data_IF_743921668319
#
_entry.id   IF_743921668319
#
_cell.length_a   1.000
_cell.length_b   1.000
_cell.length_c   1.000
_cell.angle_alpha   90.00
_cell.angle_beta   90.00
_cell.angle_gamma   90.00
#
_symmetry.space_group_name_H-M   'P 1'
#
loop_
_entity.id
_entity.type
_entity.pdbx_description
1 polymer ?
#
# COMPACT_ATOMS: atom_id res chain seq x y z
N UNK A 1 -15.15 17.83 12.68
CA UNK A 1 -14.95 16.19 11.17
C UNK A 1 -14.91 14.98 11.93
N UNK A 2 -14.01 14.64 12.46
CA UNK A 2 -13.90 13.15 13.06
C UNK A 2 -15.09 12.71 13.77
N UNK A 3 -15.45 13.53 14.84
CA UNK A 3 -16.59 12.74 15.65
C UNK A 3 -17.72 12.70 15.23
N UNK A 4 -17.90 13.37 13.78
CA UNK A 4 -19.38 13.13 12.83
C UNK A 4 -19.31 12.07 12.11
N UNK A 5 -18.08 12.18 11.61
CA UNK A 5 -17.62 10.51 10.88
C UNK A 5 -17.51 9.47 11.43
N UNK A 6 -17.39 9.32 12.71
CA UNK A 6 -16.89 8.22 14.14
C UNK A 6 -18.39 7.93 14.31
N UNK A 7 -19.48 8.63 14.71
CA UNK A 7 -21.26 8.79 14.71
C UNK A 7 -21.97 8.12 13.15
N UNK A 8 -21.53 8.65 12.38
CA UNK A 8 -22.72 8.63 11.44
C UNK A 8 -21.61 7.27 9.90
N UNK A 9 -20.12 6.70 10.68
CA UNK A 9 -20.30 5.44 9.55
C UNK A 9 -19.61 4.91 10.56
N UNK A 10 -19.57 4.93 11.71
CA UNK A 10 -19.21 3.49 13.22
C UNK A 10 -17.26 3.17 12.70
N UNK A 11 -16.83 4.57 12.65
CA UNK A 11 -15.16 4.85 12.45
C UNK A 11 -14.61 4.03 13.52
N UNK A 12 -13.81 3.67 13.88
CA UNK A 12 -13.24 2.90 15.10
C UNK A 12 -12.68 3.97 16.09
N UNK A 13 -11.72 4.15 17.23
CA UNK A 13 -11.01 5.40 18.07
C UNK A 13 -9.33 4.81 16.82
N UNK A 14 -9.16 3.58 16.90
CA UNK A 14 -7.65 3.20 16.87
C UNK A 14 -7.55 3.23 14.86
N UNK A 15 -8.33 3.93 14.53
CA UNK A 15 -7.94 4.31 12.79
C UNK A 15 -7.86 5.88 13.24
N UNK A 16 -8.52 6.37 14.04
CA UNK A 16 -8.11 8.14 13.86
C UNK A 16 -6.86 8.41 14.77
N UNK A 17 -6.73 7.07 15.61
CA UNK A 17 -4.78 6.98 16.23
C UNK A 17 -4.19 6.83 15.29
N UNK A 18 -3.92 6.10 14.11
CA UNK A 18 -3.39 5.31 13.95
C UNK A 18 -2.73 6.73 12.49
N UNK A 19 -2.58 7.53 12.36
CA UNK A 19 -2.38 8.50 11.44
C UNK A 19 -0.79 8.93 12.24
N UNK A 20 -0.99 9.19 13.32
CA UNK A 20 0.35 9.68 14.43
C UNK A 20 1.28 8.64 14.27
N UNK A 21 0.79 7.32 14.13
CA UNK A 21 1.42 6.16 14.49
C UNK A 21 3.02 6.23 13.67
N UNK A 22 4.19 5.93 13.95
CA UNK A 22 5.34 4.88 13.38
C UNK A 22 4.87 3.84 12.02
N UNK A 23 3.88 3.20 12.92
CA UNK A 23 3.83 1.58 11.91
C UNK A 23 3.24 2.01 10.77
N UNK A 24 4.45 1.58 9.77
CA UNK A 24 4.32 1.62 8.00
C UNK A 24 3.26 1.08 7.53
N UNK A 25 2.10 0.20 8.21
CA UNK A 25 1.41 -0.47 7.66
C UNK A 25 0.44 -1.60 8.37
N UNK A 26 -0.80 -2.02 8.72
CA UNK A 26 -1.57 -2.31 9.34
C UNK A 26 -2.53 -2.32 8.49
N UNK A 27 -3.55 -3.75 8.69
CA UNK A 27 -4.92 -4.10 8.56
C UNK A 27 -5.46 -4.43 9.91
N UNK A 28 -6.84 -4.09 10.21
CA UNK A 28 -7.79 -4.63 10.73
C UNK A 28 -8.71 -4.53 10.64
N UNK A 29 -10.00 -5.20 11.03
CA UNK A 29 -11.22 -5.50 10.91
C UNK A 29 -12.38 -5.82 11.93
N UNK A 30 -13.53 -5.73 12.13
CA UNK A 30 -14.73 -5.88 12.83
C UNK A 30 -15.63 -6.73 12.44
N UNK A 31 -16.58 -7.14 12.87
CA UNK A 31 -17.86 -7.56 12.33
C UNK A 31 -19.19 -7.76 12.99
N UNK A 32 -20.14 -7.31 12.23
CA UNK A 32 -21.25 -7.76 13.14
C UNK A 32 -22.17 -9.29 12.53
N UNK A 33 -22.33 -10.18 13.19
CA UNK A 33 -23.17 -10.54 12.72
C UNK A 33 -24.99 -10.72 13.70
N UNK A 34 -25.68 -11.31 12.49
CA UNK A 34 -27.23 -11.68 13.11
C UNK A 34 -27.64 -12.66 12.59
N UNK A 35 -28.45 -13.39 13.52
CA UNK A 35 -28.43 -15.02 13.20
C UNK A 35 -27.49 -15.95 12.43
N UNK A 36 -26.25 -15.84 13.13
CA UNK A 36 -25.11 -16.51 12.66
C UNK A 36 -25.19 -15.73 10.57
N UNK A 37 -25.66 -14.35 10.55
CA UNK A 37 -25.49 -13.88 9.04
C UNK A 37 -24.35 -12.56 9.19
N UNK A 38 -24.01 -12.67 8.49
CA UNK A 38 -22.61 -11.28 8.46
C UNK A 38 -23.96 -10.23 7.71
N UNK A 39 -24.03 -9.14 8.97
CA UNK A 39 -24.77 -7.94 8.44
C UNK A 39 -23.94 -6.80 8.37
N UNK A 40 -22.43 -6.54 8.58
CA UNK A 40 -21.59 -5.54 8.60
C UNK A 40 -20.53 -5.96 8.57
N UNK A 41 -19.29 -5.60 7.86
CA UNK A 41 -17.55 -6.13 7.96
C UNK A 41 -17.44 -4.41 7.52
N UNK A 42 -16.39 -4.40 8.88
CA UNK A 42 -15.72 -2.57 8.37
C UNK A 42 -14.22 -3.47 8.28
N UNK A 43 -13.16 -2.57 7.29
CA UNK A 43 -11.83 -2.95 7.57
C UNK A 43 -11.46 -1.31 7.48
N UNK A 44 -10.40 -1.60 7.88
CA UNK A 44 -9.48 -0.51 7.77
C UNK A 44 -7.79 -1.28 7.70
N UNK A 45 -7.24 0.00 7.06
CA UNK A 45 -5.85 -0.29 6.31
C UNK A 45 -5.10 0.92 6.13
N UNK A 46 -3.87 0.57 6.06
CA UNK A 46 -2.40 1.95 6.18
C UNK A 46 -1.39 0.83 5.14
N UNK A 47 -1.28 1.83 4.17
CA UNK A 47 0.46 1.43 3.61
C UNK A 47 0.88 2.77 3.60
N UNK A 48 2.18 2.26 3.96
CA UNK A 48 3.34 3.70 3.52
C UNK A 48 4.38 3.16 2.22
N UNK A 49 4.29 3.96 1.78
CA UNK A 49 5.24 3.88 0.11
C UNK A 49 6.41 5.12 0.24
N UNK A 50 7.47 4.76 0.68
CA UNK A 50 8.60 5.46 0.20
C UNK A 50 8.70 5.97 -1.04
N UNK A 51 9.15 7.05 -1.49
CA UNK A 51 8.82 7.68 -3.16
C UNK A 51 10.38 8.55 -3.23
N UNK A 52 10.49 8.99 -4.51
CA UNK A 52 11.19 10.04 -4.89
C UNK A 52 10.02 11.65 -4.89
N UNK A 53 10.29 12.64 -4.78
CA UNK A 53 9.20 13.88 -4.58
C UNK A 53 9.53 14.22 -6.29
N UNK A 54 9.79 13.99 -6.89
CA UNK A 54 10.34 14.44 -7.93
C UNK A 54 10.26 12.95 -9.04
N UNK A 55 10.25 12.48 -10.25
CA UNK A 55 10.11 11.31 -11.15
C UNK A 55 11.44 11.62 -12.09
N UNK A 56 11.53 13.07 -11.60
CA UNK A 56 13.23 13.03 -12.41
C UNK A 56 14.32 12.87 -11.32
N UNK A 57 15.65 12.05 -11.60
CA UNK A 57 16.22 12.05 -11.10
C UNK A 57 17.26 13.32 -10.68
N UNK A 58 17.27 13.86 -9.36
CA UNK A 58 17.65 14.91 -9.16
C UNK A 58 19.03 15.32 -9.94
N UNK A 59 18.97 16.14 -10.54
CA UNK A 59 20.18 17.03 -11.15
C UNK A 59 22.06 16.87 -10.09
N UNK A 60 21.88 16.30 -9.12
CA UNK A 60 22.62 16.28 -8.07
C UNK A 60 22.87 15.08 -6.94
N UNK A 61 23.89 15.08 -6.57
CA UNK A 61 23.72 14.20 -5.55
C UNK A 61 21.89 13.68 -4.48
N UNK A 62 21.91 12.67 -4.34
CA UNK A 62 21.01 12.30 -3.76
C UNK A 62 20.87 12.67 -2.01
N UNK A 63 19.66 13.31 -1.68
CA UNK A 63 19.46 13.71 -0.28
C UNK A 63 18.46 13.27 0.58
N UNK A 64 18.43 12.74 1.74
CA UNK A 64 17.06 12.39 2.17
C UNK A 64 15.81 13.02 2.10
N UNK A 65 16.37 14.70 1.96
CA UNK A 65 15.22 15.43 1.19
C UNK A 65 14.13 15.23 -0.33
N UNK A 66 14.58 14.51 -1.13
CA UNK A 66 14.64 13.96 -2.13
C UNK A 66 13.52 13.15 -2.04
N UNK A 67 13.34 11.70 -0.94
CA UNK A 67 12.51 11.23 -0.55
C UNK A 67 11.37 11.61 0.57
N UNK A 68 10.03 11.17 0.27
CA UNK A 68 9.01 11.07 0.82
C UNK A 68 8.23 9.88 0.96
N UNK A 69 7.17 10.08 1.78
CA UNK A 69 6.26 8.91 2.18
C UNK A 69 5.37 9.36 1.75
N UNK A 70 4.38 8.52 0.93
CA UNK A 70 2.94 8.72 0.49
C UNK A 70 2.62 7.33 1.47
N UNK A 71 1.18 8.39 1.85
CA UNK A 71 0.30 7.70 2.66
C UNK A 71 -0.62 7.18 2.11
N UNK A 72 -1.25 5.61 2.52
CA UNK A 72 -2.73 5.75 1.99
C UNK A 72 -3.04 5.06 2.86
N UNK A 73 -4.27 5.59 3.38
CA UNK A 73 -5.22 5.19 4.65
C UNK A 73 -6.35 4.75 4.91
N UNK A 74 -7.41 3.78 4.76
CA UNK A 74 -8.89 3.86 4.40
C UNK A 74 -9.00 2.87 5.32
N UNK A 75 -10.67 3.63 5.09
CA UNK A 75 -11.30 2.62 6.18
C UNK A 75 -12.82 2.08 5.53
N UNK A 76 -13.54 1.03 5.09
CA UNK A 76 -14.02 0.33 4.44
C UNK A 76 -15.26 -0.30 5.50
N UNK A 77 -16.44 0.75 5.30
CA UNK A 77 -17.84 0.05 5.66
C UNK A 77 -18.50 -1.10 4.78
N UNK A 78 -19.02 -2.14 4.83
CA UNK A 78 -19.48 -2.55 3.89
C UNK A 78 -21.03 -3.11 5.27
N UNK A 79 -22.22 -2.95 4.67
CA UNK A 79 -23.74 -3.57 5.11
C UNK A 79 -24.39 -4.14 4.30
N UNK A 80 -24.64 -5.24 4.66
CA UNK A 80 -25.61 -6.34 3.96
C UNK A 80 -27.00 -5.55 3.24
N UNK A 81 -27.41 -4.84 3.54
CA UNK A 81 -28.43 -3.83 2.82
C UNK A 81 -28.41 -2.91 1.85
N UNK A 82 -26.57 -3.27 1.67
CA UNK A 82 -26.31 -2.45 0.07
C UNK A 82 -25.33 -1.21 0.61
N UNK A 83 -25.67 -1.00 1.90
CA UNK A 83 -24.80 0.64 2.17
C UNK A 83 -23.64 0.52 2.54
N UNK A 84 -22.64 1.05 1.59
CA UNK A 84 -21.42 1.07 1.68
C UNK A 84 -20.57 2.35 1.92
N UNK A 85 -19.52 2.08 2.56
CA UNK A 85 -18.90 3.40 3.17
C UNK A 85 -17.66 3.34 2.74
N UNK A 86 -16.34 4.19 2.21
CA UNK A 86 -15.05 4.28 1.45
C UNK A 86 -14.67 5.78 2.56
N UNK A 87 -13.54 5.68 3.08
CA UNK A 87 -13.24 6.85 3.43
C UNK A 87 -11.02 6.75 3.21
N UNK A 88 -10.62 7.60 2.44
CA UNK A 88 -9.21 6.98 2.36
C UNK A 88 -8.43 8.62 2.46
N UNK A 89 -7.43 8.48 3.22
CA UNK A 89 -6.70 9.59 3.28
C UNK A 89 -5.24 9.16 3.56
N UNK A 90 -4.41 10.69 3.48
CA UNK A 90 -4.55 11.50 2.25
C UNK A 90 -4.47 10.71 0.98
N UNK A 91 -5.29 11.24 -0.17
CA UNK A 91 -5.26 10.98 -1.08
C UNK A 91 -5.64 11.64 -2.36
N UNK A 92 -4.43 12.02 -3.46
CA UNK A 92 -4.23 12.88 -4.29
C UNK A 92 -5.51 12.76 -5.39
N UNK A 93 -5.40 14.05 -5.90
CA UNK A 93 -6.82 14.37 -6.83
C UNK A 93 -7.23 13.37 -7.69
N UNK A 94 -5.57 12.79 -8.86
CA UNK A 94 -5.68 11.79 -9.65
C UNK A 94 -6.02 10.22 -9.05
N UNK A 95 -5.25 9.93 -7.94
CA UNK A 95 -5.66 9.07 -7.60
C UNK A 95 -7.08 8.83 -6.48
N UNK A 96 -7.72 10.12 -6.10
CA UNK A 96 -9.57 9.35 -6.07
C UNK A 96 -10.03 9.36 -7.35
N UNK A 97 -9.88 10.03 -8.37
CA UNK A 97 -10.62 10.13 -9.57
C UNK A 97 -10.48 8.26 -10.53
N UNK A 98 -9.30 8.12 -10.06
CA UNK A 98 -9.22 6.53 -10.60
C UNK A 98 -9.73 5.53 -9.88
N UNK A 99 -9.44 5.58 -8.48
CA UNK A 99 -10.68 4.64 -7.43
C UNK A 99 -11.97 4.76 -7.52
N UNK A 100 -12.66 6.07 -7.96
CA UNK A 100 -14.00 6.60 -8.08
C UNK A 100 -14.45 6.03 -9.30
N UNK A 101 -13.59 6.07 -10.89
CA UNK A 101 -13.86 5.62 -11.67
C UNK A 101 -13.79 3.62 -11.87
N UNK A 102 -12.64 3.30 -10.82
CA UNK A 102 -12.42 1.99 -10.68
C UNK A 102 -13.63 1.34 -10.29
N UNK A 103 -14.52 2.10 -9.05
CA UNK A 103 -16.02 1.74 -8.17
C UNK A 103 -17.03 1.93 -9.26
N UNK A 104 -16.93 2.99 -10.09
CA UNK A 104 -17.76 2.84 -11.38
C UNK A 104 -18.05 1.89 -12.31
N UNK A 105 -17.14 1.76 -12.89
CA UNK A 105 -16.64 0.41 -13.86
C UNK A 105 -16.45 -0.99 -13.17
N UNK A 106 -17.00 -1.28 -11.86
CA UNK A 106 -16.57 -2.67 -10.98
C UNK A 106 -17.85 -3.43 -11.87
N UNK A 107 -18.56 -3.59 -13.06
CA UNK A 107 -19.77 -4.78 -12.82
C UNK A 107 -19.58 -5.78 -12.48
N UNK A 108 -20.28 -6.75 -12.05
CA UNK A 108 -20.13 -8.12 -11.39
C UNK A 108 -21.50 -8.73 -10.63
N UNK A 109 -21.96 -9.44 -10.84
CA UNK A 109 -23.41 -10.67 -10.31
C UNK A 109 -22.47 -10.44 -8.80
N UNK A 110 -23.51 -10.24 -7.59
CA UNK A 110 -22.83 -10.32 -6.72
C UNK A 110 -21.93 -9.32 -6.05
N UNK A 111 -21.40 -8.39 -6.84
CA UNK A 111 -20.29 -7.30 -5.93
C UNK A 111 -20.28 -7.07 -4.39
N UNK A 112 -22.03 -6.65 -4.65
CA UNK A 112 -22.60 -5.87 -3.43
C UNK A 112 -22.79 -6.97 -2.42
N UNK A 113 -22.55 -8.53 -2.00
CA UNK A 113 -22.67 -9.69 -1.14
C UNK A 113 -21.16 -9.55 -0.93
N UNK A 114 -19.97 -9.35 -1.71
CA UNK A 114 -18.82 -9.66 -1.26
C UNK A 114 -18.43 -8.84 -0.30
N UNK A 115 -17.90 -8.93 0.80
CA UNK A 115 -17.57 -7.40 1.38
C UNK A 115 -16.26 -6.88 0.93
N UNK A 116 -15.34 -7.77 0.86
CA UNK A 116 -14.19 -7.15 -0.17
C UNK A 116 -13.85 -6.53 -1.70
N UNK A 117 -15.56 -6.08 -2.06
CA UNK A 117 -15.20 -5.82 -3.38
C UNK A 117 -14.53 -4.19 -3.38
N UNK A 118 -15.08 -3.67 -2.24
CA UNK A 118 -14.32 -2.29 -2.58
C UNK A 118 -12.65 -2.02 -2.45
N UNK A 119 -12.14 -3.07 -2.10
CA UNK A 119 -10.52 -3.18 -1.51
C UNK A 119 -9.63 -3.36 -2.51
N UNK A 120 -10.55 -4.02 -4.06
CA UNK A 120 -9.88 -4.24 -5.29
C UNK A 120 -8.94 -3.27 -5.77
N UNK A 121 -9.74 -1.98 -5.92
CA UNK A 121 -9.38 -0.44 -6.91
C UNK A 121 -8.56 0.18 -6.02
N UNK A 122 -8.63 -0.68 -4.50
CA UNK A 122 -7.59 0.10 -3.97
C UNK A 122 -6.24 -0.28 -3.60
N UNK A 123 -6.08 -1.46 -3.92
CA UNK A 123 -5.20 -2.51 -3.84
C UNK A 123 -4.49 -2.32 -5.19
N UNK A 124 -5.48 -1.86 -6.55
CA UNK A 124 -4.73 -1.93 -7.48
C UNK A 124 -3.68 -0.52 -7.75
N UNK A 125 -4.21 0.71 -7.18
CA UNK A 125 -3.54 1.87 -6.91
C UNK A 125 -2.50 1.71 -5.98
N UNK A 126 -2.44 1.16 -5.27
CA UNK A 126 -1.43 0.83 -4.12
C UNK A 126 -0.29 -0.36 -4.75
N UNK A 127 -0.70 -1.06 -5.64
CA UNK A 127 0.35 -1.62 -6.65
C UNK A 127 0.56 -0.62 -7.41
N UNK A 128 0.36 -0.18 -8.16
CA UNK A 128 1.16 1.42 -9.20
C UNK A 128 1.56 1.86 -8.51
N UNK A 129 1.39 2.56 -7.49
CA UNK A 129 2.23 3.65 -6.55
C UNK A 129 3.78 2.72 -5.67
N UNK A 130 3.37 1.35 -5.57
CA UNK A 130 4.88 0.54 -5.54
C UNK A 130 5.60 0.18 -6.13
N UNK A 131 4.78 -0.02 -8.09
CA UNK A 131 5.89 -0.13 -9.07
C UNK A 131 6.49 0.93 -9.47
N UNK A 132 5.55 2.42 -9.41
CA UNK A 132 6.37 3.53 -9.46
C UNK A 132 7.13 3.52 -8.72
N UNK A 133 7.12 3.29 -7.61
CA UNK A 133 8.71 3.59 -7.04
C UNK A 133 9.60 2.75 -6.52
N UNK A 134 9.61 1.30 -6.98
CA UNK A 134 10.72 0.68 -7.31
C UNK A 134 11.20 1.37 -8.32
N UNK A 135 10.55 1.16 -9.81
CA UNK A 135 11.05 1.79 -10.99
C UNK A 135 11.68 2.99 -10.72
N UNK A 136 11.91 3.66 -10.05
CA UNK A 136 12.53 5.07 -9.79
C UNK A 136 14.10 4.81 -9.34
N UNK A 137 14.22 3.59 -8.59
CA UNK A 137 15.64 3.08 -8.23
C UNK A 137 16.65 2.45 -9.71
N UNK A 138 15.95 2.14 -10.67
CA UNK A 138 17.07 2.00 -12.20
C UNK A 138 17.60 3.25 -12.46
N UNK A 139 17.03 4.32 -12.33
CA UNK A 139 17.88 5.07 -13.52
C UNK A 139 18.80 5.98 -11.79
N UNK A 140 18.81 6.10 -10.89
CA UNK A 140 19.96 5.76 -9.60
C UNK A 140 21.00 4.83 -10.09
N UNK A 141 20.45 3.61 -9.42
CA UNK A 141 21.77 3.14 -9.85
C UNK A 141 22.24 3.31 -10.95
N UNK A 142 21.73 3.39 -12.24
CA UNK A 142 22.26 3.31 -13.72
C UNK A 142 23.12 4.27 -13.85
N UNK A 143 22.70 5.63 -13.23
CA UNK A 143 23.97 6.67 -13.31
C UNK A 143 25.27 6.09 -12.58
N UNK A 144 25.07 5.89 -11.52
CA UNK A 144 26.34 5.06 -10.82
C UNK A 144 26.70 4.62 -11.37
N UNK A 145 27.03 2.77 -12.24
CA UNK A 145 27.18 2.24 -13.16
C UNK A 145 27.64 2.82 -14.50
N UNK A 146 27.10 3.93 -14.79
CA UNK A 146 28.17 4.99 -15.99
C UNK A 146 28.96 6.09 -15.87
N UNK A 147 28.83 5.89 -14.20
CA UNK A 147 29.91 7.39 -13.66
C UNK A 147 30.86 7.19 -14.18
N UNK A 148 31.97 8.48 -14.38
CA UNK A 148 33.31 7.65 -15.30
C UNK A 148 34.17 7.74 -14.22
N UNK A 149 33.84 7.44 -12.57
CA UNK A 149 34.90 6.72 -12.11
C UNK A 149 34.87 5.50 -12.17
N UNK A 150 33.46 4.62 -12.34
CA UNK A 150 33.19 3.54 -12.55
C UNK A 150 33.98 2.84 -13.69
N UNK A 151 33.46 3.47 -15.16
CA UNK A 151 34.12 2.78 -16.02
C UNK A 151 35.88 3.46 -16.41
N UNK A 152 36.33 3.79 -15.82
CA UNK A 152 38.03 4.40 -15.52
C UNK A 152 38.71 2.80 -14.61
N UNK A 153 38.01 2.81 -14.10
CA UNK A 153 38.18 1.53 -12.85
C UNK A 153 37.95 0.54 -13.34
N UNK A 154 37.60 0.01 -14.72
CA UNK A 154 37.33 -1.22 -15.47
C UNK A 154 38.42 -1.12 -16.58
N UNK A 155 39.74 -0.49 -16.94
CA UNK A 155 40.22 -0.40 -17.72
C UNK A 155 41.39 -1.04 -17.11
N UNK A 156 42.16 -2.29 -17.97
CA UNK A 156 43.16 -2.83 -16.81
C UNK A 156 44.55 -1.86 -16.79
N UNK A 157 44.92 -0.71 -17.33
CA UNK A 157 45.70 0.16 -17.14
C UNK A 157 45.27 1.31 -15.49
N UNK A 158 44.30 1.33 -15.39
CA UNK A 158 43.98 1.75 -14.16
C UNK A 158 44.40 1.38 -12.67
N UNK A 159 44.18 -0.04 -12.94
CA UNK A 159 45.11 -1.17 -12.03
C UNK A 159 46.59 -0.62 -11.30
N UNK A 160 47.01 0.43 -11.96
CA UNK A 160 48.46 0.83 -11.57
C UNK A 160 48.64 1.81 -10.80
N UNK A 161 47.59 2.46 -10.51
CA UNK A 161 46.81 3.86 -9.66
C UNK A 161 46.55 2.85 -8.29
N UNK A 162 47.12 3.44 -7.67
CA UNK A 162 46.59 2.33 -6.13
C UNK A 162 45.50 3.31 -5.15
N UNK A 163 44.55 4.52 -6.14
CA UNK A 163 43.64 4.70 -5.60
C UNK A 163 42.17 4.29 -5.89
N UNK A 164 41.75 4.00 -5.43
CA UNK A 164 40.15 3.28 -5.54
C UNK A 164 39.39 3.97 -6.23
N UNK A 165 38.73 3.83 -7.54
CA UNK A 165 38.13 4.72 -8.29
C UNK A 165 36.99 5.69 -7.08
N UNK A 166 36.78 7.09 -7.14
CA UNK A 166 35.94 8.28 -6.53
C UNK A 166 34.79 7.79 -6.58
N UNK A 167 34.31 7.09 -6.24
CA UNK A 167 32.75 6.64 -5.91
C UNK A 167 31.99 7.24 -4.95
N UNK A 168 31.47 7.90 -5.82
CA UNK A 168 30.44 8.87 -4.12
C UNK A 168 29.99 7.77 -3.65
N UNK A 169 30.53 7.87 -2.29
CA UNK A 169 30.17 6.31 -0.78
C UNK A 169 28.84 6.97 -0.69
N UNK A 170 28.75 8.50 -0.82
CA UNK A 170 27.59 9.55 -0.02
C UNK A 170 26.22 8.67 -0.89
N UNK A 171 26.47 9.26 -2.30
CA UNK A 171 25.36 8.95 -3.29
C UNK A 171 24.83 7.36 -2.96
N UNK A 172 25.58 5.90 -3.76
CA UNK A 172 25.75 4.75 -3.07
C UNK A 172 25.23 4.63 -1.85
N UNK A 173 25.14 4.94 -0.50
CA UNK A 173 24.94 5.02 0.94
C UNK A 173 23.47 5.18 0.54
N UNK A 174 23.07 6.51 -0.02
CA UNK A 174 21.84 7.36 -0.08
C UNK A 174 20.73 6.05 -0.84
N UNK A 175 20.81 5.55 -2.34
CA UNK A 175 20.25 4.80 -3.06
C UNK A 175 20.59 3.09 -1.98
N UNK A 176 21.13 2.44 -1.40
CA UNK A 176 21.42 1.44 -1.06
C UNK A 176 20.21 1.27 0.79
N UNK A 177 20.21 2.67 0.92
CA UNK A 177 19.19 3.02 2.04
C UNK A 177 17.82 3.27 1.66
N UNK A 178 17.73 4.00 0.29
CA UNK A 178 16.32 3.82 -0.04
C UNK A 178 16.03 2.38 -0.53
N UNK A 179 16.67 1.38 -1.28
CA UNK A 179 16.50 0.40 -1.04
C UNK A 179 15.97 -0.32 -0.46
N UNK A 180 17.25 -0.46 0.67
CA UNK A 180 16.48 -1.27 1.89
C UNK A 180 15.41 -0.56 2.77
N UNK A 181 15.08 0.72 2.67
CA UNK A 181 13.65 1.29 3.20
C UNK A 181 12.70 0.16 1.97
N UNK A 182 12.64 0.36 0.93
CA UNK A 182 11.97 -0.13 -0.19
C UNK A 182 11.43 -1.60 0.55
N UNK A 183 12.32 -2.17 0.78
CA UNK A 183 12.62 -3.51 1.12
C UNK A 183 11.37 -4.00 2.23
N UNK A 184 11.91 -2.96 3.31
CA UNK A 184 11.20 -2.73 4.44
C UNK A 184 9.80 -2.40 4.10
N UNK A 185 9.20 -1.89 3.61
CA UNK A 185 8.11 -0.94 3.35
C UNK A 185 7.48 -1.88 2.38
N UNK A 186 7.92 -3.03 1.72
CA UNK A 186 7.21 -3.95 0.75
C UNK A 186 6.82 -5.24 1.60
N UNK A 187 7.72 -5.47 2.83
CA UNK A 187 7.24 -6.77 3.15
C UNK A 187 6.05 -6.19 4.56
N UNK A 188 6.39 -5.21 4.99
CA UNK A 188 5.17 -4.88 5.97
C UNK A 188 3.87 -4.99 4.53
N UNK A 189 3.84 -4.08 3.35
CA UNK A 189 2.23 -4.36 2.36
C UNK A 189 2.25 -5.64 2.40
N UNK A 190 3.18 -6.52 2.09
CA UNK A 190 2.99 -8.23 2.23
C UNK A 190 2.27 -8.63 3.37
N UNK A 191 2.48 -8.24 4.43
CA UNK A 191 1.96 -9.04 5.67
C UNK A 191 0.63 -7.94 5.84
N UNK A 192 0.14 -7.18 5.23
CA UNK A 192 -0.67 -6.24 5.36
C UNK A 192 -1.99 -6.72 3.96
N UNK A 193 -1.54 -7.34 2.90
CA UNK A 193 -2.25 -8.13 2.29
C UNK A 193 -2.89 -9.45 2.62
N UNK A 194 -1.37 -10.38 3.51
CA UNK A 194 -1.56 -11.45 3.89
C UNK A 194 -2.79 -11.66 4.80
N UNK A 195 -2.82 -11.06 6.08
CA UNK A 195 -3.70 -10.56 6.61
C UNK A 195 -5.26 -10.28 6.01
N UNK A 196 -5.43 -9.61 5.16
CA UNK A 196 -6.50 -9.11 4.59
C UNK A 196 -6.79 -10.52 3.68
N UNK A 197 -6.33 -11.41 3.24
CA UNK A 197 -6.52 -12.87 1.95
C UNK A 197 -6.72 -13.67 3.30
N UNK A 198 -6.34 -13.61 4.38
CA UNK A 198 -6.13 -14.85 5.62
C UNK A 198 -7.81 -14.29 6.10
N UNK A 199 -7.89 -13.18 6.40
CA UNK A 199 -9.61 -12.89 6.92
C UNK A 199 -10.51 -12.73 5.71
N UNK A 200 -10.10 -12.68 4.81
CA UNK A 200 -11.52 -12.82 3.36
C UNK A 200 -11.69 -14.95 3.19
N UNK A 201 -10.52 -15.36 3.44
CA UNK A 201 -10.59 -16.69 4.05
C UNK A 201 -11.68 -17.36 4.78
N UNK A 202 -11.26 -16.69 5.92
CA UNK A 202 -12.02 -16.86 6.84
C UNK A 202 -13.76 -17.09 6.82
N UNK A 203 -13.85 -15.34 6.37
CA UNK A 203 -15.46 -14.95 6.07
C UNK A 203 -15.59 -16.36 4.71
N UNK A 204 -15.14 -16.63 3.80
CA UNK A 204 -15.73 -16.96 2.70
C UNK A 204 -16.42 -18.75 3.81
N UNK A 205 -15.32 -19.85 4.37
CA UNK A 205 -15.56 -20.72 5.50
C UNK A 205 -16.70 -20.46 6.26
N UNK A 206 -16.88 -18.97 6.95
CA UNK A 206 -18.36 -19.50 7.88
C UNK A 206 -19.64 -18.76 7.00
N UNK A 207 -19.07 -18.40 5.53
CA UNK A 207 -20.58 -18.48 4.89
C UNK A 207 -20.63 -19.52 4.15
N UNK A 208 -20.05 -20.37 3.86
CA UNK A 208 -20.36 -22.00 3.34
C UNK A 208 -20.39 -23.12 4.68
N UNK A 209 -20.56 -22.57 5.74
CA UNK A 209 -20.86 -23.48 6.95
C UNK A 209 -22.41 -22.66 6.68
N UNK A 210 -22.30 -21.80 6.89
CA UNK A 210 -24.12 -21.22 7.29
C UNK A 210 -24.78 -21.62 6.66
N UNK A 211 -24.59 -21.78 4.76
CA UNK A 211 -25.13 -22.04 4.00
C UNK A 211 -25.31 -24.17 3.79
N UNK A 212 -24.09 -24.29 4.83
CA UNK A 212 -24.58 -25.73 4.52
C UNK A 212 -25.39 -26.49 5.92
N UNK A 213 -25.65 -25.26 7.10
CA UNK A 213 -26.61 -25.81 8.09
C UNK A 213 -28.43 -25.47 7.60
N UNK A 214 -28.19 -24.29 6.93
CA UNK A 214 -29.56 -24.25 6.64
C UNK A 214 -30.25 -25.23 5.71
N UNK A 215 -29.08 -25.83 4.81
CA UNK A 215 -29.57 -27.08 4.11
C UNK A 215 -29.62 -28.33 5.00
N UNK A 216 -29.78 -28.55 6.25
CA UNK A 216 -30.25 -29.52 6.69
C UNK A 216 -31.10 -29.44 7.91
N UNK A 217 -31.20 -28.36 7.70
CA UNK A 217 -32.80 -28.03 8.97
C UNK A 217 -34.50 -28.04 7.95
N UNK A 218 -33.95 -28.68 6.37
CA UNK A 218 -35.40 -28.59 5.72
C UNK A 218 -35.17 -30.13 5.35
#
# INVERSE_FOLDING_TARGET
MRLALSKLCSIPDVFWESPESRIQGFFGCDEQYEQNKLQEHRSWFRFMIKQLKKPKCPTGHLDPRDFEWCRVMCFIRWLSSGQNNLLCMPLQRSARKHIWQAIEDSHGPNRLLNPFWMHLPILSLIVLLWDEAIWHLQPLVTRIERSESYIKGSNPVSALYKTPPDADLQELHEILRYALHHAESSQVAVNVLEGMRDHYQHLLSMMDENDSEQMRIY
#
